data_IF_290071339188
#
_entry.id   IF_290071339188
#
_cell.length_a   1.000
_cell.length_b   1.000
_cell.length_c   1.000
_cell.angle_alpha   90.00
_cell.angle_beta   90.00
_cell.angle_gamma   90.00
#
_symmetry.space_group_name_H-M   'P 1'
#
loop_
_entity.id
_entity.type
_entity.pdbx_description
1 polymer ?
#
# COMPACT_ATOMS: atom_id res chain seq x y z
N UNK A 1 14.42 -17.52 14.35
CA UNK A 1 14.58 -15.89 14.71
C UNK A 1 12.77 -15.88 15.01
N UNK A 2 12.43 -14.77 15.68
CA UNK A 2 11.23 -14.92 16.31
C UNK A 2 10.46 -14.21 15.38
N UNK A 3 9.77 -14.16 14.71
CA UNK A 3 8.96 -13.22 13.35
C UNK A 3 8.15 -13.04 13.18
N UNK A 4 7.93 -11.32 13.91
CA UNK A 4 6.21 -11.17 13.35
C UNK A 4 6.19 -10.35 12.26
N UNK A 5 5.05 -11.04 12.18
CA UNK A 5 4.16 -10.08 10.91
C UNK A 5 2.98 -9.37 11.15
N UNK A 6 3.12 -8.12 10.24
CA UNK A 6 1.88 -7.29 9.96
C UNK A 6 1.69 -6.36 8.58
N UNK A 7 0.49 -6.00 8.87
CA UNK A 7 0.10 -5.45 7.47
C UNK A 7 -0.49 -3.86 8.10
N UNK A 8 -0.16 -2.84 7.40
CA UNK A 8 -0.88 -1.27 7.59
C UNK A 8 -2.06 -0.92 7.40
N UNK A 9 -3.07 -1.43 7.52
CA UNK A 9 -4.25 -1.52 6.98
C UNK A 9 -4.91 -0.19 6.99
N UNK A 10 -5.09 0.33 5.69
CA UNK A 10 -5.37 1.53 5.31
C UNK A 10 -7.21 2.14 5.27
N UNK A 11 -7.98 0.51 5.26
CA UNK A 11 -9.13 1.21 5.38
C UNK A 11 -9.52 1.21 4.14
N UNK A 12 -9.09 1.07 2.97
CA UNK A 12 -9.50 1.21 1.28
C UNK A 12 -8.30 0.28 1.19
N UNK A 13 -7.88 -0.60 0.80
CA UNK A 13 -7.56 -1.99 0.17
C UNK A 13 -8.69 -2.47 -0.14
N UNK A 14 -8.29 -3.37 -1.47
CA UNK A 14 -9.18 -4.17 -2.28
C UNK A 14 -9.49 -5.74 -1.39
N UNK A 15 -10.95 -5.89 -1.26
CA UNK A 15 -11.08 -7.27 -0.58
C UNK A 15 -10.64 -8.28 -0.91
N UNK A 16 -9.94 -8.30 -2.14
CA UNK A 16 -9.08 -9.62 -2.86
C UNK A 16 -7.52 -9.62 -1.84
N UNK A 17 -7.25 -8.61 -1.71
CA UNK A 17 -5.72 -7.99 -0.51
C UNK A 17 -6.42 -9.03 0.95
N UNK A 18 -7.39 -8.72 1.51
CA UNK A 18 -7.83 -9.13 2.95
C UNK A 18 -8.13 -10.91 2.26
N UNK A 19 -8.50 -11.61 1.19
CA UNK A 19 -8.76 -12.53 0.90
C UNK A 19 -7.01 -13.26 0.64
N UNK A 20 -6.07 -12.73 0.51
CA UNK A 20 -4.67 -13.29 0.33
C UNK A 20 -4.21 -13.05 1.60
N UNK A 21 -4.55 -12.01 2.52
CA UNK A 21 -3.60 -11.87 3.78
C UNK A 21 -3.95 -13.36 4.71
N UNK A 22 -5.37 -13.82 4.61
CA UNK A 22 -6.11 -14.66 5.04
C UNK A 22 -5.68 -16.32 4.95
N UNK A 23 -4.93 -16.34 3.06
CA UNK A 23 -4.24 -17.48 2.82
C UNK A 23 -3.18 -17.11 3.43
N UNK A 24 -2.45 -16.13 3.25
CA UNK A 24 -1.22 -15.73 4.04
C UNK A 24 -1.16 -16.23 5.20
N UNK A 25 -2.08 -16.11 6.26
CA UNK A 25 -2.15 -16.24 7.32
C UNK A 25 -1.71 -18.04 7.78
N UNK A 26 -2.87 -18.82 6.94
CA UNK A 26 -2.70 -19.76 6.91
C UNK A 26 -1.43 -20.62 6.65
N UNK A 27 -0.94 -20.31 5.88
CA UNK A 27 0.39 -20.53 4.88
C UNK A 27 1.57 -20.33 6.10
N UNK A 28 2.05 -19.27 6.55
CA UNK A 28 2.75 -18.53 7.50
C UNK A 28 2.32 -19.51 8.97
N UNK A 29 1.36 -19.87 9.33
CA UNK A 29 1.07 -20.58 10.39
C UNK A 29 1.13 -19.81 11.66
N UNK A 30 1.08 -18.21 11.73
CA UNK A 30 1.10 -17.33 12.13
C UNK A 30 0.23 -16.20 12.31
N UNK A 31 -0.15 -15.34 12.92
CA UNK A 31 -1.04 -14.26 12.58
C UNK A 31 -0.40 -13.24 11.85
N UNK A 32 -1.20 -12.40 11.01
CA UNK A 32 -0.52 -11.06 10.93
C UNK A 32 -1.16 -9.65 11.39
N UNK A 33 -0.30 -8.88 12.33
CA UNK A 33 -1.03 -8.12 12.66
C UNK A 33 -1.38 -7.15 12.46
N UNK A 34 -2.66 -6.60 12.14
CA UNK A 34 -3.26 -5.36 11.25
C UNK A 34 -2.76 -3.98 12.49
N UNK A 35 -2.23 -3.32 11.95
CA UNK A 35 -1.95 -2.21 12.41
C UNK A 35 -2.56 -0.90 11.90
N UNK A 36 -3.84 -0.70 12.86
CA UNK A 36 -4.69 0.08 12.63
C UNK A 36 -4.61 1.48 12.69
N UNK A 37 -4.13 2.68 11.66
CA UNK A 37 -3.87 3.79 11.85
C UNK A 37 -5.03 4.75 12.92
N UNK A 38 -6.48 4.31 13.78
CA UNK A 38 -7.05 5.06 14.31
C UNK A 38 -8.05 6.91 13.36
N UNK A 39 -7.40 7.00 12.36
CA UNK A 39 -8.04 7.93 11.98
C UNK A 39 -7.74 7.73 10.08
N UNK A 40 -8.80 7.20 9.35
CA UNK A 40 -9.10 7.17 8.29
C UNK A 40 -8.11 7.91 6.89
N UNK A 41 -8.58 7.42 5.78
CA UNK A 41 -7.84 8.86 4.79
C UNK A 41 -8.89 9.74 4.52
N UNK A 42 -9.37 9.38 4.77
CA UNK A 42 -10.68 11.01 4.80
C UNK A 42 -10.56 12.30 5.69
N UNK A 43 -10.54 11.52 6.97
CA UNK A 43 -9.75 12.45 7.88
C UNK A 43 -8.63 13.00 8.01
N UNK A 44 -7.73 12.09 7.26
CA UNK A 44 -6.11 12.89 6.79
C UNK A 44 -6.29 13.76 5.52
N UNK A 45 -7.18 13.35 4.86
CA UNK A 45 -7.58 14.00 3.33
C UNK A 45 -7.90 15.95 3.97
N UNK A 46 -8.75 15.95 4.97
CA UNK A 46 -9.70 16.75 5.57
C UNK A 46 -8.29 18.04 6.39
N UNK A 47 -7.91 16.98 6.46
CA UNK A 47 -6.53 18.14 7.69
C UNK A 47 -4.96 18.29 6.11
N UNK A 48 -5.15 17.79 5.42
CA UNK A 48 -4.37 18.10 4.12
C UNK A 48 -5.45 19.16 3.05
N UNK A 49 -5.98 19.69 3.60
CA UNK A 49 -6.66 20.97 2.82
C UNK A 49 -7.64 20.07 1.88
N UNK A 50 -8.19 19.04 2.05
CA UNK A 50 -8.61 17.97 0.99
C UNK A 50 -7.88 18.08 -0.17
N UNK A 51 -6.43 18.06 -0.31
CA UNK A 51 -5.61 17.74 -1.43
C UNK A 51 -5.43 16.53 -1.41
N UNK A 52 -5.41 15.55 -2.56
CA UNK A 52 -4.77 14.09 -2.75
C UNK A 52 -3.63 14.16 -2.67
N UNK A 53 -3.55 12.89 -2.16
CA UNK A 53 -1.67 12.71 -2.59
C UNK A 53 -0.99 12.40 -3.63
N UNK A 54 0.08 12.64 -3.52
CA UNK A 54 0.62 12.25 -4.43
C UNK A 54 2.22 11.92 -4.32
N UNK A 55 2.87 11.98 -5.92
CA UNK A 55 4.59 11.14 -5.67
C UNK A 55 5.14 12.18 -4.64
N UNK A 56 4.83 13.69 -4.72
CA UNK A 56 5.97 14.24 -3.79
C UNK A 56 5.16 14.39 -2.70
N UNK A 57 3.85 14.83 -2.63
CA UNK A 57 3.14 15.17 -1.15
C UNK A 57 2.61 13.44 -0.72
N UNK A 58 3.57 12.45 -0.04
CA UNK A 58 2.84 10.71 0.41
C UNK A 58 2.60 11.12 1.61
N UNK A 59 2.06 12.16 1.78
CA UNK A 59 0.91 12.17 3.54
C UNK A 59 0.56 11.08 3.96
N UNK A 60 -0.20 10.12 2.77
CA UNK A 60 -0.39 8.94 3.00
C UNK A 60 0.13 8.01 3.39
N UNK A 61 1.00 7.56 2.93
CA UNK A 61 2.42 6.80 3.64
C UNK A 61 2.72 6.99 5.05
N UNK A 62 2.61 8.11 5.46
CA UNK A 62 3.64 8.80 6.60
C UNK A 62 2.49 8.18 7.64
N UNK A 63 1.00 8.85 7.33
CA UNK A 63 -0.03 9.03 8.74
C UNK A 63 -0.64 7.32 8.71
N UNK A 64 -0.69 6.80 7.52
CA UNK A 64 -1.42 5.84 7.38
C UNK A 64 -0.83 4.66 7.57
N UNK A 65 0.63 4.17 7.42
CA UNK A 65 1.62 3.08 7.46
C UNK A 65 2.64 3.38 8.32
N UNK A 66 3.45 4.33 8.29
CA UNK A 66 4.68 4.77 8.82
C UNK A 66 4.20 4.63 10.16
N UNK A 67 3.50 6.06 10.58
CA UNK A 67 3.08 5.90 12.02
C UNK A 67 2.90 4.81 13.03
N UNK A 68 1.47 4.53 12.09
CA UNK A 68 1.18 2.81 13.12
C UNK A 68 2.00 2.14 13.21
N UNK A 69 3.18 1.36 12.38
CA UNK A 69 4.21 0.95 12.56
C UNK A 69 5.11 1.13 13.46
N UNK A 70 5.60 2.88 13.40
CA UNK A 70 6.08 3.04 14.31
C UNK A 70 5.65 3.07 15.61
N UNK A 71 4.46 2.92 15.78
CA UNK A 71 3.86 3.09 17.11
C UNK A 71 3.97 1.90 17.84
N UNK A 72 3.51 1.02 17.07
CA UNK A 72 3.42 -0.56 16.95
C UNK A 72 4.64 -1.12 17.62
N UNK A 73 5.72 -0.75 16.91
CA UNK A 73 6.92 -1.05 17.26
C UNK A 73 7.75 -0.46 18.78
N UNK A 74 7.53 0.74 18.87
CA UNK A 74 8.00 1.41 20.08
C UNK A 74 7.43 0.76 21.19
N UNK A 75 5.40 0.87 21.43
CA UNK A 75 5.24 0.08 22.62
C UNK A 75 5.30 -1.62 22.38
N UNK A 76 4.97 -2.31 21.43
CA UNK A 76 5.46 -4.14 21.78
C UNK A 76 7.00 -4.34 21.69
N UNK A 77 7.77 -3.41 21.46
CA UNK A 77 9.21 -3.93 21.46
C UNK A 77 10.31 -3.05 22.36
N UNK A 78 10.46 -1.45 21.40
CA UNK A 78 11.46 -1.02 21.94
C UNK A 78 11.17 -0.57 23.44
N UNK A 79 10.19 0.06 23.85
CA UNK A 79 10.04 0.04 25.20
C UNK A 79 10.30 -0.84 26.39
N UNK A 80 9.95 -2.34 25.67
CA UNK A 80 10.72 -3.23 26.51
C UNK A 80 12.09 -3.56 26.33
N UNK A 81 12.55 -2.92 25.44
CA UNK A 81 14.41 -2.69 25.67
C UNK A 81 14.91 -4.10 24.28
N UNK A 82 13.24 -4.47 23.25
CA UNK A 82 14.02 -5.25 22.47
C UNK A 82 14.41 -4.88 21.16
N UNK A 83 15.19 -4.94 20.79
CA UNK A 83 15.89 -4.85 18.92
C UNK A 83 15.09 -5.17 17.93
N UNK A 84 14.92 -4.20 17.18
CA UNK A 84 13.57 -4.41 16.10
C UNK A 84 15.08 -4.33 14.70
N UNK A 85 14.57 -5.33 13.92
CA UNK A 85 15.03 -5.78 12.74
C UNK A 85 13.87 -5.90 12.02
N UNK A 86 13.42 -5.03 10.84
CA UNK A 86 12.23 -4.36 10.32
C UNK A 86 12.96 -4.87 8.84
N UNK A 87 12.00 -6.11 7.74
CA UNK A 87 12.14 -7.21 6.89
C UNK A 87 11.43 -6.37 5.79
N UNK A 88 12.38 -5.56 4.64
CA UNK A 88 11.36 -4.94 3.56
C UNK A 88 11.55 -5.64 2.37
N UNK A 89 10.44 -5.97 1.87
CA UNK A 89 10.56 -6.62 0.45
C UNK A 89 11.18 -5.84 -0.51
N UNK A 90 11.68 -5.10 -0.49
CA UNK A 90 12.10 -4.55 -2.06
C UNK A 90 13.51 -5.18 -2.89
N UNK A 91 12.60 -5.20 -3.83
CA UNK A 91 13.23 -6.27 -4.92
C UNK A 91 14.48 -5.78 -5.71
N UNK A 92 15.50 -6.78 -6.15
CA UNK A 92 16.50 -6.01 -6.73
C UNK A 92 16.62 -5.08 -8.10
N UNK A 93 15.00 -5.37 -8.72
CA UNK A 93 14.70 -4.74 -10.02
C UNK A 93 14.48 -3.11 -9.41
N UNK A 94 14.24 -3.26 -8.28
CA UNK A 94 13.93 -1.69 -8.11
C UNK A 94 15.28 -0.87 -7.23
N UNK A 95 15.75 -0.96 -7.73
CA UNK A 95 17.46 -0.36 -7.43
C UNK A 95 17.32 1.24 -7.12
N UNK A 96 16.59 2.06 -7.29
CA UNK A 96 16.47 3.27 -6.65
C UNK A 96 15.50 3.58 -5.61
N UNK A 97 15.13 2.53 -4.89
CA UNK A 97 14.69 2.27 -3.84
C UNK A 97 15.07 1.72 -2.71
N UNK A 98 15.32 2.73 -1.65
CA UNK A 98 16.26 2.50 -0.48
C UNK A 98 15.56 1.73 0.96
N UNK A 99 14.37 1.74 0.92
CA UNK A 99 13.34 1.68 1.67
C UNK A 99 13.27 3.40 2.66
N UNK A 100 12.03 3.07 3.45
CA UNK A 100 12.04 4.54 4.34
C UNK A 100 12.66 3.83 5.45
N UNK A 101 13.75 4.53 6.32
CA UNK A 101 13.66 4.49 7.74
C UNK A 101 13.40 5.48 8.53
N UNK A 102 12.56 5.08 9.29
CA UNK A 102 11.52 5.49 10.06
C UNK A 102 12.23 5.96 11.56
N UNK A 103 12.87 4.95 12.29
CA UNK A 103 13.76 4.94 13.19
C UNK A 103 14.58 5.01 13.52
N UNK A 104 15.82 5.60 14.11
CA UNK A 104 17.67 4.96 14.16
C UNK A 104 17.09 3.26 15.03
N UNK A 105 16.41 3.38 16.11
CA UNK A 105 16.58 2.05 16.67
C UNK A 105 16.03 0.70 15.63
N UNK A 106 15.46 1.00 14.65
CA UNK A 106 14.56 0.17 13.58
C UNK A 106 16.07 -0.17 12.90
N UNK A 107 16.77 -1.33 12.47
CA UNK A 107 17.28 -1.95 11.66
C UNK A 107 16.32 -2.20 10.16
N UNK A 108 16.43 -1.65 8.89
CA UNK A 108 15.66 -1.80 8.18
C UNK A 108 17.45 -2.60 7.43
N UNK A 109 16.48 -4.19 6.99
CA UNK A 109 17.42 -5.26 6.10
C UNK A 109 16.33 -5.12 4.82
N UNK A 110 17.31 -5.68 3.41
CA UNK A 110 16.26 -5.65 2.42
C UNK A 110 16.83 -6.80 1.68
N UNK A 111 15.96 -8.03 2.38
CA UNK A 111 16.57 -9.45 1.50
C UNK A 111 16.87 -9.96 0.47
N UNK A 112 15.80 -9.11 -0.05
CA UNK A 112 15.56 -9.21 -1.49
C UNK A 112 16.42 -8.69 -2.65
N UNK A 113 17.18 -7.60 -2.16
CA UNK A 113 18.13 -6.73 -2.21
C UNK A 113 19.41 -7.55 -2.28
N UNK A 114 19.42 -8.15 -1.19
CA UNK A 114 20.86 -8.60 -0.84
C UNK A 114 21.13 -10.40 -1.18
N UNK A 115 20.25 -10.94 -1.63
CA UNK A 115 19.82 -11.81 -2.60
C UNK A 115 19.25 -12.22 -3.76
N UNK A 116 19.38 -10.49 -4.52
CA UNK A 116 19.51 -10.97 -6.07
C UNK A 116 17.75 -11.04 -6.36
N UNK A 117 16.80 -11.12 -5.51
CA UNK A 117 15.66 -11.71 -6.08
C UNK A 117 14.69 -10.67 -6.99
N UNK A 118 14.34 -10.27 -7.54
CA UNK A 118 13.98 -9.37 -8.86
C UNK A 118 11.97 -9.95 -8.70
N UNK A 119 11.51 -8.81 -9.67
CA UNK A 119 10.15 -9.43 -9.78
C UNK A 119 9.47 -11.04 -10.58
N UNK A 120 10.27 -11.28 -11.20
CA UNK A 120 10.78 -12.71 -11.83
C UNK A 120 10.01 -13.93 -10.65
N UNK A 121 11.45 -14.02 -10.06
CA UNK A 121 11.95 -14.67 -8.94
C UNK A 121 10.57 -14.49 -7.69
N UNK A 122 10.18 -13.13 -7.54
CA UNK A 122 9.21 -13.42 -6.35
C UNK A 122 8.00 -14.36 -6.87
N UNK A 123 7.78 -13.86 -8.21
CA UNK A 123 6.01 -14.82 -8.26
C UNK A 123 6.70 -16.20 -8.41
N UNK A 124 7.84 -16.76 -9.07
CA UNK A 124 8.33 -18.16 -8.73
C UNK A 124 8.36 -18.63 -7.45
N UNK A 125 8.62 -18.08 -6.82
CA UNK A 125 8.28 -18.23 -4.96
C UNK A 125 6.83 -18.11 -4.58
N UNK A 126 6.29 -17.17 -5.50
CA UNK A 126 4.54 -17.47 -4.72
C UNK A 126 4.35 -18.63 -5.78
N UNK A 127 4.12 -18.99 -6.77
CA UNK A 127 4.03 -20.23 -7.37
C UNK A 127 4.05 -21.26 -6.67
N UNK A 128 5.26 -21.53 -6.51
CA UNK A 128 6.36 -22.65 -6.31
C UNK A 128 5.73 -22.84 -4.56
N UNK A 129 5.10 -22.28 -3.59
CA UNK A 129 4.70 -22.03 -2.42
C UNK A 129 3.36 -22.52 -2.21
N UNK A 130 2.69 -22.66 -3.51
CA UNK A 130 1.22 -22.95 -3.36
C UNK A 130 0.25 -21.85 -3.08
N UNK A 131 0.83 -20.72 -2.84
CA UNK A 131 -0.46 -19.78 -2.61
C UNK A 131 -0.41 -19.31 -3.87
N UNK A 132 0.21 -19.15 -4.92
CA UNK A 132 -0.17 -18.09 -6.12
C UNK A 132 0.00 -16.56 -6.15
N UNK A 133 -0.55 -15.98 -7.19
CA UNK A 133 -0.70 -14.52 -7.12
C UNK A 133 -1.79 -14.22 -6.99
N UNK A 134 -2.24 -12.61 -5.86
CA UNK A 134 -2.99 -12.38 -5.38
C UNK A 134 -4.19 -12.28 -7.01
N UNK A 135 -5.56 -11.97 -6.85
CA UNK A 135 -6.35 -12.27 -8.20
C UNK A 135 -6.54 -10.98 -8.76
N UNK A 136 -6.09 -9.81 -8.45
CA UNK A 136 -5.71 -8.33 -8.16
C UNK A 136 -4.67 -8.24 -9.44
N UNK A 137 -3.50 -8.89 -10.11
CA UNK A 137 -2.27 -8.95 -10.66
C UNK A 137 -3.22 -9.79 -12.08
N UNK A 138 -4.58 -9.65 -11.97
CA UNK A 138 -4.99 -9.92 -13.16
C UNK A 138 -5.29 -8.62 -14.15
N UNK A 139 -5.18 -7.69 -13.61
CA UNK A 139 -5.28 -6.48 -13.99
C UNK A 139 -4.70 -5.23 -13.25
N UNK A 140 -4.07 -5.23 -12.28
CA UNK A 140 -3.57 -4.51 -11.48
C UNK A 140 -1.76 -5.21 -11.15
N UNK A 141 -0.48 -3.90 -11.47
CA UNK A 141 0.40 -4.67 -11.18
C UNK A 141 1.42 -4.64 -10.12
N UNK A 142 0.68 -4.14 -9.15
CA UNK A 142 0.74 -3.84 -7.59
C UNK A 142 -0.10 -3.63 -6.54
N UNK A 143 0.23 -4.28 -5.38
CA UNK A 143 -0.64 -4.26 -4.38
C UNK A 143 -0.90 -2.75 -4.12
N UNK A 144 -2.08 -2.01 -3.27
CA UNK A 144 -2.06 -0.84 -2.81
C UNK A 144 -3.48 -0.49 -2.37
N UNK A 145 -3.54 0.77 -1.90
CA UNK A 145 -5.72 1.46 -1.82
C UNK A 145 -5.77 1.02 -3.28
N UNK A 146 -7.05 1.48 -3.29
CA UNK A 146 -8.08 1.33 -4.13
C UNK A 146 -7.87 2.37 -5.53
N UNK A 147 -7.85 3.74 -4.62
CA UNK A 147 -7.27 4.88 -5.35
C UNK A 147 -5.90 5.53 -5.34
N UNK A 148 -4.84 4.29 -5.41
CA UNK A 148 -3.49 4.39 -4.88
C UNK A 148 -2.91 5.29 -6.42
N UNK A 149 -2.33 6.73 -6.28
CA UNK A 149 -1.84 7.33 -7.06
C UNK A 149 -0.72 7.28 -8.15
N UNK A 150 0.01 5.90 -7.42
CA UNK A 150 0.84 4.90 -8.17
C UNK A 150 -0.11 4.09 -9.50
N UNK A 151 -1.29 4.13 -9.41
CA UNK A 151 -2.11 3.45 -10.42
C UNK A 151 -1.52 4.09 -11.44
N UNK A 152 -1.30 2.67 -12.74
CA UNK A 152 -1.45 3.60 -14.43
C UNK A 152 -3.52 3.35 -15.06
N UNK A 153 -2.72 4.03 -15.98
CA UNK A 153 -4.49 4.51 -16.58
C UNK A 153 -5.26 3.16 -16.47
N UNK A 154 -4.37 1.90 -17.44
CA UNK A 154 -5.46 1.03 -17.22
C UNK A 154 -5.87 0.31 -16.17
N UNK A 155 -4.86 0.65 -15.20
CA UNK A 155 -5.65 -0.07 -13.78
C UNK A 155 -6.47 0.88 -12.96
N UNK A 156 -6.69 2.32 -13.54
CA UNK A 156 -7.95 2.82 -12.97
C UNK A 156 -9.35 2.68 -13.97
N UNK A 157 -9.12 2.10 -15.26
CA UNK A 157 -10.09 1.49 -16.12
C UNK A 157 -10.21 -0.03 -15.73
N UNK A 158 -9.56 -0.81 -15.32
CA UNK A 158 -9.92 -2.01 -14.17
C UNK A 158 -10.78 -2.08 -12.69
N UNK A 159 -10.18 -0.77 -12.27
CA UNK A 159 -10.90 -0.65 -11.15
C UNK A 159 -12.54 -0.01 -11.43
N UNK A 160 -12.38 0.84 -12.79
CA UNK A 160 -14.11 1.32 -12.97
C UNK A 160 -15.19 0.36 -13.14
N UNK A 161 -14.72 -0.79 -14.34
CA UNK A 161 -14.75 -2.25 -14.62
C UNK A 161 -15.44 -3.20 -13.42
N UNK A 162 -14.27 -3.90 -12.31
CA UNK A 162 -14.29 -4.77 -11.69
C UNK A 162 -15.00 -4.16 -10.19
N UNK A 163 -14.93 -3.32 -10.05
CA UNK A 163 -15.17 -2.30 -7.98
C UNK A 163 -15.93 -0.90 -8.80
N UNK A 164 -16.63 -0.64 -9.71
CA UNK A 164 -17.14 0.37 -9.85
C UNK A 164 -17.70 1.23 -8.17
N UNK A 165 -17.95 0.71 -7.32
CA UNK A 165 -18.18 1.73 -6.09
C UNK A 165 -16.90 2.34 -5.66
N UNK A 166 -15.69 1.52 -5.57
CA UNK A 166 -14.43 2.03 -5.64
C UNK A 166 -14.02 3.00 -6.23
N UNK A 167 -13.85 2.55 -8.09
CA UNK A 167 -14.11 3.96 -8.93
C UNK A 167 -14.73 4.84 -8.47
N UNK A 168 -16.14 5.49 -8.10
CA UNK A 168 -16.95 6.21 -8.02
C UNK A 168 -16.47 6.81 -6.55
N UNK A 169 -16.05 6.19 -5.83
CA UNK A 169 -15.65 6.46 -4.25
C UNK A 169 -14.26 7.48 -4.86
N UNK A 170 -13.46 7.02 -5.42
CA UNK A 170 -11.91 7.61 -6.10
C UNK A 170 -12.46 8.92 -6.67
N UNK A 171 -13.67 8.97 -7.53
CA UNK A 171 -14.14 10.34 -8.34
C UNK A 171 -14.56 11.13 -7.49
N UNK A 172 -15.10 10.49 -6.72
CA UNK A 172 -15.89 11.31 -5.04
C UNK A 172 -14.61 12.00 -4.84
N UNK A 173 -13.91 11.37 -4.17
CA UNK A 173 -12.45 12.75 -3.43
C UNK A 173 -11.29 13.08 -4.54
N UNK A 174 -11.69 12.97 -5.73
CA UNK A 174 -10.75 13.91 -6.71
C UNK A 174 -11.63 15.23 -6.94
N UNK A 175 -13.02 15.01 -7.33
CA UNK A 175 -13.61 16.21 -7.20
C UNK A 175 -13.86 16.67 -6.08
N UNK A 176 -13.83 16.50 -4.75
CA UNK A 176 -13.60 17.27 -3.72
C UNK A 176 -12.26 17.65 -3.54
N UNK A 177 -11.06 17.35 -4.15
CA UNK A 177 -9.66 17.90 -4.10
C UNK A 177 -9.85 19.52 -5.16
N UNK A 178 -10.25 19.24 -6.48
CA UNK A 178 -10.37 20.30 -6.92
C UNK A 178 -10.95 21.07 -6.63
N UNK A 179 -12.15 21.06 -6.31
CA UNK A 179 -13.57 21.99 -5.57
C UNK A 179 -12.66 22.80 -4.39
N UNK A 180 -11.51 22.85 -4.18
CA UNK A 180 -11.06 22.66 -2.74
C UNK A 180 -9.47 23.56 -3.63
N UNK A 181 -9.31 23.73 -4.88
CA UNK A 181 -8.44 24.06 -5.60
C UNK A 181 -7.23 23.06 -5.35
N UNK A 182 -6.99 21.59 -5.31
CA UNK A 182 -5.91 21.05 -5.94
C UNK A 182 -5.77 21.15 -7.25
N UNK A 183 -4.36 20.98 -7.82
CA UNK A 183 -4.10 20.84 -8.92
C UNK A 183 -3.60 19.61 -9.61
N UNK A 184 -4.23 18.46 -8.24
CA UNK A 184 -3.95 16.99 -8.91
C UNK A 184 -4.91 16.31 -9.35
N UNK A 185 -4.87 15.39 -9.99
CA UNK A 185 -5.85 14.48 -10.38
C UNK A 185 -5.40 12.90 -10.10
N UNK A 186 -5.59 12.05 -9.84
CA UNK A 186 -5.38 10.78 -9.62
C UNK A 186 -4.58 10.20 -10.92
N UNK A 187 -5.34 10.46 -12.12
CA UNK A 187 -4.45 9.95 -13.42
C UNK A 187 -3.69 11.70 -13.91
N UNK A 188 -2.80 11.59 -14.23
CA UNK A 188 -1.34 12.78 -14.44
C UNK A 188 -2.15 12.77 -15.99
N UNK A 189 -2.89 14.38 -16.01
CA UNK A 189 -3.06 15.07 -17.42
C UNK A 189 -5.02 14.55 -17.26
N UNK A 190 -5.38 13.98 -16.55
CA UNK A 190 -6.74 13.60 -16.65
C UNK A 190 -7.15 13.21 -15.63
N UNK A 191 -8.85 13.61 -15.26
CA UNK A 191 -9.76 13.56 -14.37
C UNK A 191 -10.23 12.02 -14.29
N UNK A 192 -10.62 11.43 -13.45
CA UNK A 192 -11.18 10.22 -13.54
C UNK A 192 -12.68 10.23 -14.31
N UNK A 193 -13.09 11.71 -14.22
CA UNK A 193 -14.43 11.92 -14.32
C UNK A 193 -14.40 12.00 -16.21
N UNK A 194 -13.36 12.62 -16.73
CA UNK A 194 -12.65 11.96 -17.89
C UNK A 194 -12.60 10.61 -18.84
N UNK A 195 -11.73 10.44 -17.54
CA UNK A 195 -11.47 8.74 -17.66
C UNK A 195 -12.66 7.92 -18.08
N UNK A 196 -14.18 8.48 -17.42
CA UNK A 196 -14.73 7.59 -17.40
C UNK A 196 -16.21 7.94 -18.42
N UNK A 197 -15.73 8.96 -19.52
CA UNK A 197 -16.44 8.98 -20.75
C UNK A 197 -16.21 8.13 -21.76
N UNK A 198 -17.42 7.33 -22.02
CA UNK A 198 -17.52 7.01 -23.67
C UNK A 198 -16.92 7.35 -24.77
N UNK A 199 -15.96 6.96 -25.35
CA UNK A 199 -15.32 7.33 -26.81
C UNK A 199 -16.43 7.65 -27.68
#
# INVERSE_FOLDING_TARGET
LDIEYFFTDTGEELDEVYEYLNMLEGYLGKPINYLDPKRDFKFWMTQYNNFLPSAQARWCTVRLKLTPFEKWVDEEFLQKGIKVKSYVAIRSDESFREGLQSKKEIETVLPFKENHIDKQAVFEILENSGLGLPKYYEWRSRSGCTFCFFQRKIEWVGLMERHPEAFENAKRMEKTALDNGSPFTWCQSESLVELSKPE
#
